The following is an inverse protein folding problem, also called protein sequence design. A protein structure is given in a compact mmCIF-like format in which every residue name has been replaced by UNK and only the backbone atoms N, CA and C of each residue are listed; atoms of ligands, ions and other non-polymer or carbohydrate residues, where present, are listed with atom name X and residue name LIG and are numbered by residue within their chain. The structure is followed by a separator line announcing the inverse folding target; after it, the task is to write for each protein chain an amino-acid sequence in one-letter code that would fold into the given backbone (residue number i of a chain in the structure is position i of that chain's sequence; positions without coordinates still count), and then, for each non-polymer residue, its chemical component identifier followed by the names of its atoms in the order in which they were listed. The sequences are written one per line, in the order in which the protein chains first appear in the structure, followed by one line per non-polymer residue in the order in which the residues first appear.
data_IF_836208641756
#
_entry.id   IF_836208641756
#
_cell.length_a   1.000
_cell.length_b   1.000
_cell.length_c   1.000
_cell.angle_alpha   90.00
_cell.angle_beta   90.00
_cell.angle_gamma   90.00
#
_symmetry.space_group_name_H-M   'P 1'
#
loop_
_entity.id
_entity.type
_entity.pdbx_description
1 polymer ?
#
# COMPACT_ATOMS: atom_id res chain seq x y z
N UNK A 1 -32.24 -41.98 -36.85
CA UNK A 1 -30.84 -41.40 -36.48
C UNK A 1 -29.95 -41.82 -37.77
N UNK A 2 -29.32 -40.38 -37.92
CA UNK A 2 -28.74 -39.38 -37.47
C UNK A 2 -28.98 -38.20 -38.70
N UNK A 3 -28.99 -36.70 -38.74
CA UNK A 3 -29.15 -36.06 -39.38
C UNK A 3 -27.61 -35.52 -39.44
N UNK A 4 -27.01 -36.13 -40.79
CA UNK A 4 -25.67 -35.47 -41.10
C UNK A 4 -25.80 -33.65 -41.18
N UNK A 5 -25.38 -32.87 -40.16
CA UNK A 5 -24.66 -31.29 -40.52
C UNK A 5 -23.75 -31.36 -41.22
N UNK A 6 -23.88 -30.45 -42.14
CA UNK A 6 -22.88 -29.81 -42.71
C UNK A 6 -21.93 -28.63 -41.94
N UNK A 7 -21.24 -28.67 -41.45
CA UNK A 7 -20.64 -27.68 -40.81
C UNK A 7 -19.44 -26.99 -41.53
N UNK A 8 -20.07 -25.67 -42.14
CA UNK A 8 -19.08 -24.93 -42.54
C UNK A 8 -18.25 -24.13 -41.32
N UNK A 9 -17.01 -24.43 -41.70
CA UNK A 9 -15.93 -23.57 -40.91
C UNK A 9 -15.91 -22.47 -41.07
N UNK A 10 -16.89 -21.35 -40.49
CA UNK A 10 -16.55 -20.19 -40.69
C UNK A 10 -15.28 -19.34 -40.00
N UNK A 11 -14.06 -19.13 -40.65
CA UNK A 11 -12.82 -18.74 -39.93
C UNK A 11 -13.22 -17.33 -39.20
N UNK A 12 -13.65 -17.31 -37.86
CA UNK A 12 -13.99 -15.86 -36.94
C UNK A 12 -12.59 -15.74 -36.91
N UNK A 13 -12.22 -14.64 -37.87
CA UNK A 13 -10.97 -13.99 -37.46
C UNK A 13 -11.02 -13.02 -36.50
N UNK A 14 -10.62 -13.57 -34.52
CA UNK A 14 -10.72 -12.83 -33.82
C UNK A 14 -9.69 -12.17 -34.25
N UNK A 15 -9.55 -11.06 -35.25
CA UNK A 15 -8.29 -9.71 -34.88
C UNK A 15 -8.24 -9.94 -33.26
N UNK A 16 -6.88 -10.63 -33.06
CA UNK A 16 -6.42 -10.27 -32.19
C UNK A 16 -4.97 -9.15 -32.29
N UNK A 17 -5.01 -8.10 -31.85
CA UNK A 17 -3.67 -7.33 -32.52
C UNK A 17 -2.70 -8.03 -31.59
N UNK A 18 -1.51 -8.25 -32.54
CA UNK A 18 -0.32 -8.65 -31.91
C UNK A 18 0.84 -7.78 -31.40
N UNK A 19 -0.09 -6.90 -31.05
CA UNK A 19 0.66 -5.95 -29.93
C UNK A 19 0.17 -5.13 -28.72
N UNK A 20 -0.34 -5.77 -28.19
CA UNK A 20 -1.01 -5.40 -26.56
C UNK A 20 0.05 -6.04 -25.71
N UNK A 21 1.20 -5.99 -25.77
CA UNK A 21 2.24 -5.92 -24.65
C UNK A 21 3.09 -4.57 -24.70
N UNK A 22 3.01 -4.28 -26.06
CA UNK A 22 3.98 -2.71 -26.49
C UNK A 22 3.46 -1.87 -26.83
N UNK A 23 1.99 -1.51 -27.98
CA UNK A 23 1.54 -1.14 -28.64
C UNK A 23 0.71 0.21 -27.99
N UNK A 24 1.11 0.59 -27.48
CA UNK A 24 0.72 2.49 -27.45
C UNK A 24 0.88 3.23 -27.78
N UNK A 25 1.12 3.69 -28.75
CA UNK A 25 2.32 4.72 -29.65
C UNK A 25 1.92 6.04 -29.01
N UNK A 26 3.03 6.86 -28.31
CA UNK A 26 3.65 7.89 -28.50
C UNK A 26 4.69 8.21 -28.26
N UNK A 27 5.68 8.74 -28.57
CA UNK A 27 6.67 8.79 -27.73
C UNK A 27 7.20 7.72 -26.75
N UNK A 28 7.46 6.49 -27.19
CA UNK A 28 8.83 6.06 -25.84
C UNK A 28 9.88 6.65 -25.33
N UNK A 29 9.77 7.85 -24.62
CA UNK A 29 10.68 8.26 -23.78
C UNK A 29 10.71 7.27 -22.57
N UNK A 30 11.85 7.19 -22.05
CA UNK A 30 12.14 6.48 -20.65
C UNK A 30 11.13 6.77 -19.70
N UNK A 31 11.02 8.15 -19.61
CA UNK A 31 9.52 8.50 -18.32
C UNK A 31 8.25 7.43 -18.73
N UNK A 32 7.93 6.74 -19.65
CA UNK A 32 6.69 5.86 -19.48
C UNK A 32 7.26 4.55 -18.99
N UNK A 33 8.34 3.94 -19.14
CA UNK A 33 9.29 2.82 -18.25
C UNK A 33 9.51 3.56 -16.76
N UNK A 34 9.84 4.47 -16.58
CA UNK A 34 10.69 4.51 -15.28
C UNK A 34 9.18 4.90 -14.59
N UNK A 35 8.12 6.20 -14.35
CA UNK A 35 7.01 7.02 -13.92
C UNK A 35 5.94 6.09 -14.15
N UNK A 36 5.28 5.86 -15.49
CA UNK A 36 3.69 5.39 -16.21
C UNK A 36 3.57 4.33 -15.44
N UNK A 37 4.11 3.09 -15.90
CA UNK A 37 4.23 1.74 -15.98
C UNK A 37 4.21 0.91 -14.78
N UNK A 38 2.65 0.71 -14.23
CA UNK A 38 1.88 -0.21 -13.43
C UNK A 38 3.09 -0.64 -12.97
N UNK A 39 3.78 -1.94 -13.76
CA UNK A 39 5.25 -2.83 -13.60
C UNK A 39 6.12 -1.89 -12.63
N UNK A 40 6.70 -1.26 -13.40
CA UNK A 40 7.57 -0.67 -12.90
C UNK A 40 7.64 0.14 -11.48
N UNK A 41 6.48 0.69 -11.29
CA UNK A 41 5.98 1.48 -10.06
C UNK A 41 6.08 0.36 -8.86
N UNK A 42 5.84 -0.89 -9.26
CA UNK A 42 6.21 -2.26 -8.14
C UNK A 42 8.09 -2.42 -8.30
N UNK A 43 8.23 -2.02 -9.09
CA UNK A 43 9.86 -2.50 -9.06
C UNK A 43 10.65 -1.70 -7.78
N UNK A 44 9.96 -0.43 -8.43
CA UNK A 44 10.91 0.94 -7.76
C UNK A 44 10.35 0.59 -6.62
N UNK A 45 9.13 0.56 -5.82
CA UNK A 45 8.67 0.57 -4.58
C UNK A 45 9.59 -1.02 -3.85
N UNK A 46 9.65 -2.35 -4.59
CA UNK A 46 10.45 -3.13 -4.08
C UNK A 46 12.11 -2.76 -3.64
N UNK A 47 12.65 -2.14 -4.88
CA UNK A 47 13.92 -1.08 -4.68
C UNK A 47 13.92 -0.31 -3.26
N UNK A 48 13.37 0.74 -3.40
CA UNK A 48 13.10 1.59 -2.12
C UNK A 48 13.17 0.71 -1.12
N UNK A 49 11.72 -0.16 -0.91
CA UNK A 49 11.87 -0.68 0.25
C UNK A 49 12.97 -1.23 1.27
N UNK A 50 13.84 -2.37 -0.20
CA UNK A 50 14.81 -3.40 0.31
C UNK A 50 16.49 -2.10 0.67
N UNK A 51 16.07 -1.13 -0.01
CA UNK A 51 17.14 -0.16 0.16
C UNK A 51 16.85 0.37 1.43
N UNK A 52 16.24 0.53 2.07
CA UNK A 52 15.45 1.52 3.35
C UNK A 52 16.06 0.20 4.48
N UNK A 53 15.50 -0.85 4.35
CA UNK A 53 15.51 -2.21 5.12
C UNK A 53 16.89 -2.35 5.67
N UNK A 54 17.53 -2.41 4.52
CA UNK A 54 18.92 -2.93 4.43
C UNK A 54 19.74 -1.33 5.53
N UNK A 55 19.62 -0.35 5.09
CA UNK A 55 19.53 0.76 5.87
C UNK A 55 19.62 1.18 7.34
N UNK A 56 18.13 0.61 7.43
CA UNK A 56 17.33 0.35 8.57
C UNK A 56 18.74 -0.61 10.03
N UNK A 57 18.49 -1.81 8.91
CA UNK A 57 18.82 -2.81 9.84
C UNK A 57 20.43 -2.85 10.20
N UNK A 58 21.15 -1.99 9.18
CA UNK A 58 22.72 -1.70 9.21
C UNK A 58 22.44 -0.05 10.52
N UNK A 59 21.93 0.21 10.42
CA UNK A 59 21.68 1.65 11.72
C UNK A 59 21.38 0.67 12.76
N UNK A 60 20.62 -0.41 13.21
CA UNK A 60 20.43 -1.09 14.13
C UNK A 60 21.61 -2.02 14.65
N UNK A 61 22.31 -2.38 13.55
CA UNK A 61 23.91 -3.25 14.26
C UNK A 61 24.49 -2.17 14.80
N UNK A 62 25.05 -1.09 14.15
CA UNK A 62 25.87 0.26 14.39
C UNK A 62 25.35 0.91 16.06
N UNK A 63 24.36 0.98 15.86
CA UNK A 63 23.85 2.05 16.92
C UNK A 63 22.57 0.80 18.51
N UNK A 64 22.86 -0.18 17.97
CA UNK A 64 21.90 -1.06 18.96
C UNK A 64 22.72 -2.41 19.02
N UNK A 65 23.84 -2.65 18.46
CA UNK A 65 24.37 -3.84 18.41
C UNK A 65 23.20 -5.67 17.90
N UNK A 66 22.58 -4.34 17.02
CA UNK A 66 21.43 -5.95 16.93
C UNK A 66 21.64 -6.46 15.22
N UNK A 67 22.57 -7.36 15.47
CA UNK A 67 22.65 -7.73 13.50
C UNK A 67 21.86 -9.12 13.40
N UNK A 68 21.21 -8.70 12.28
CA UNK A 68 20.21 -9.23 11.60
C UNK A 68 20.92 -10.17 10.08
N UNK A 69 20.59 -11.50 10.15
CA UNK A 69 21.24 -12.14 8.68
C UNK A 69 20.23 -11.04 6.87
N UNK A 70 21.03 -11.12 6.40
CA UNK A 70 20.74 -10.48 4.93
C UNK A 70 19.63 -11.41 4.15
N UNK A 71 19.14 -12.83 4.88
CA UNK A 71 18.18 -13.56 4.22
C UNK A 71 16.73 -12.85 5.05
N UNK A 72 16.78 -12.74 6.26
CA UNK A 72 15.80 -11.79 7.19
C UNK A 72 15.69 -10.62 6.76
N UNK A 73 16.47 -9.66 6.58
CA UNK A 73 16.37 -8.00 5.81
C UNK A 73 15.57 -8.57 5.07
N UNK A 74 15.79 -9.50 3.56
CA UNK A 74 15.10 -9.60 2.43
C UNK A 74 13.22 -9.89 2.75
N UNK A 75 13.86 -10.79 3.83
CA UNK A 75 12.12 -11.49 4.00
C UNK A 75 11.35 -10.84 4.82
N UNK A 76 12.09 -9.08 5.11
CA UNK A 76 11.61 -7.96 6.40
C UNK A 76 10.44 -7.35 5.61
N UNK A 77 11.64 -6.97 3.85
CA UNK A 77 11.16 -6.26 3.06
C UNK A 77 9.97 -6.47 2.31
N UNK A 78 10.16 -7.81 1.62
CA UNK A 78 8.69 -8.52 1.20
C UNK A 78 7.38 -8.62 2.19
N UNK A 79 7.82 -8.69 3.04
CA UNK A 79 6.52 -8.93 4.51
C UNK A 79 6.32 -7.20 4.59
N UNK A 80 7.19 -6.17 4.73
CA UNK A 80 6.51 -4.88 4.50
C UNK A 80 5.48 -4.21 3.73
N UNK A 81 6.03 -4.89 2.23
CA UNK A 81 5.88 -4.69 0.89
C UNK A 81 3.59 -5.28 1.27
N UNK A 82 3.85 -6.70 1.46
CA UNK A 82 2.85 -7.07 1.78
C UNK A 82 1.77 -6.78 2.70
N UNK A 83 2.30 -6.30 3.94
CA UNK A 83 1.36 -5.50 4.99
C UNK A 83 0.81 -3.97 4.27
N UNK A 84 2.25 -3.40 3.27
CA UNK A 84 1.67 -1.94 3.03
C UNK A 84 0.28 -2.08 1.93
N UNK A 85 0.70 -3.17 0.92
CA UNK A 85 -0.69 -3.19 0.14
C UNK A 85 -1.64 -3.67 0.87
N UNK A 86 -1.90 -4.49 2.09
CA UNK A 86 -2.91 -4.69 2.86
C UNK A 86 -3.81 -3.65 3.15
N UNK A 87 -3.18 -2.66 4.01
CA UNK A 87 -3.15 -1.38 4.71
C UNK A 87 -3.77 -0.58 3.67
N UNK A 88 -2.79 -0.23 2.69
CA UNK A 88 -3.80 0.76 1.54
C UNK A 88 -5.04 0.39 1.49
N UNK A 89 -5.28 -1.10 0.74
CA UNK A 89 -6.62 -1.56 0.47
C UNK A 89 -7.48 -1.20 1.88
N UNK A 90 -7.60 -1.76 2.85
CA UNK A 90 -8.13 -1.06 4.44
C UNK A 90 -8.50 0.46 4.27
N UNK A 91 -7.38 0.97 3.74
CA UNK A 91 -7.72 2.44 4.00
C UNK A 91 -8.01 3.29 2.92
N UNK A 92 -7.94 2.69 1.45
CA UNK A 92 -8.67 2.76 0.43
C UNK A 92 -10.64 2.61 0.87
N UNK A 93 -10.96 1.45 1.30
CA UNK A 93 -12.42 1.43 1.62
C UNK A 93 -13.08 2.04 3.18
N UNK A 94 -11.91 2.69 3.89
CA UNK A 94 -12.47 3.56 4.95
C UNK A 94 -12.48 5.17 4.18
N UNK A 95 -11.54 5.37 3.30
CA UNK A 95 -11.74 6.87 2.65
C UNK A 95 -12.65 6.99 1.78
N UNK A 96 -13.25 6.00 0.99
CA UNK A 96 -14.97 5.69 0.39
C UNK A 96 -15.61 6.25 1.34
N UNK A 97 -15.53 6.02 2.46
CA UNK A 97 -16.66 6.39 3.71
C UNK A 97 -16.63 7.69 4.12
N UNK A 98 -15.03 8.48 3.86
CA UNK A 98 -15.16 9.99 4.15
C UNK A 98 -15.52 11.12 3.15
N UNK A 99 -16.70 11.55 2.94
CA UNK A 99 -16.53 12.49 2.11
C UNK A 99 -16.43 13.78 3.12
N UNK A 100 -15.34 14.75 2.67
CA UNK A 100 -14.64 15.69 3.08
C UNK A 100 -13.18 15.77 2.29
N UNK A 101 -12.96 16.78 1.57
CA UNK A 101 -12.06 16.99 0.86
C UNK A 101 -11.12 17.83 2.32
N UNK A 102 -9.96 17.14 2.27
CA UNK A 102 -8.78 17.26 3.41
C UNK A 102 -8.03 18.66 2.82
N UNK A 103 -8.23 19.91 3.03
CA UNK A 103 -7.36 21.29 2.22
C UNK A 103 -6.64 21.96 3.37
N UNK A 104 -5.30 22.26 3.27
CA UNK A 104 -4.63 23.50 3.76
C UNK A 104 -4.63 23.62 5.71
N UNK A 105 -3.12 23.12 5.72
CA UNK A 105 -2.67 23.53 7.25
C UNK A 105 -3.95 23.51 8.55
N UNK A 106 -4.65 22.03 8.70
CA UNK A 106 -4.97 21.76 9.81
C UNK A 106 -4.59 22.13 11.49
N UNK A 107 -5.09 23.56 11.51
CA UNK A 107 -5.06 24.05 13.01
C UNK A 107 -5.88 23.20 13.41
N UNK A 108 -5.69 22.08 14.57
CA UNK A 108 -6.21 21.80 15.20
C UNK A 108 -7.27 22.23 16.19
N UNK A 109 -8.68 21.74 15.42
CA UNK A 109 -9.45 22.50 15.98
C UNK A 109 -10.53 20.49 16.36
N UNK A 110 -11.41 21.19 17.86
CA UNK A 110 -12.49 20.19 18.13
C UNK A 110 -13.18 19.22 17.12
N UNK A 111 -14.06 18.26 17.76
CA UNK A 111 -14.38 17.60 16.10
C UNK A 111 -16.21 18.02 16.60
N UNK A 112 -17.00 18.01 15.58
CA UNK A 112 -18.74 18.37 15.24
C UNK A 112 -19.10 17.89 16.64
N UNK A 113 -20.32 18.70 16.57
CA UNK A 113 -21.06 18.47 17.67
C UNK A 113 -21.63 17.03 17.39
N UNK A 114 -21.07 16.50 18.44
CA UNK A 114 -22.53 14.70 18.73
C UNK A 114 -20.97 13.79 18.02
N UNK A 115 -19.87 14.57 17.53
CA UNK A 115 -18.54 13.13 17.21
C UNK A 115 -17.42 13.51 18.20
N UNK A 116 -16.87 12.31 18.53
CA UNK A 116 -15.37 12.30 19.20
C UNK A 116 -14.67 12.03 18.55
N UNK A 117 -13.30 12.90 19.09
CA UNK A 117 -12.16 12.02 18.30
C UNK A 117 -11.35 11.35 19.37
N UNK A 118 -11.04 10.13 18.32
CA UNK A 118 -10.54 8.95 18.94
C UNK A 118 -8.29 9.50 18.47
N UNK A 119 -7.47 9.41 19.12
CA UNK A 119 -5.99 9.75 18.67
C UNK A 119 -5.73 8.49 18.87
N UNK A 120 -5.22 7.68 18.01
CA UNK A 120 -4.58 5.99 18.64
C UNK A 120 -3.32 6.25 18.07
N UNK A 121 -2.65 5.84 19.20
CA UNK A 121 -0.82 5.09 18.87
C UNK A 121 -1.04 3.20 19.57
N UNK A 122 0.18 3.01 18.47
CA UNK A 122 1.10 1.42 18.90
C UNK A 122 2.41 1.49 18.74
N UNK A 123 2.59 0.67 19.21
CA UNK A 123 4.20 0.09 19.28
C UNK A 123 4.64 -1.27 19.28
N UNK A 124 5.05 -1.52 18.63
CA UNK A 124 5.70 -2.90 18.70
C UNK A 124 6.95 -3.25 18.85
N UNK A 125 6.77 -4.37 19.59
CA UNK A 125 7.95 -5.24 20.15
C UNK A 125 8.68 -6.04 19.15
N UNK A 126 9.38 -6.06 18.66
CA UNK A 126 9.43 -7.76 17.64
C UNK A 126 10.55 -8.74 18.75
N UNK A 127 11.25 -8.26 19.06
CA UNK A 127 12.29 -9.06 20.20
C UNK A 127 11.58 -9.67 21.31
N UNK A 128 10.11 -8.95 21.95
CA UNK A 128 9.43 -9.47 22.85
C UNK A 128 8.33 -9.98 22.29
N UNK A 129 8.33 -9.84 20.82
CA UNK A 129 7.19 -10.17 20.78
C UNK A 129 5.20 -9.77 21.03
N UNK A 130 5.62 -8.60 21.52
CA UNK A 130 4.46 -7.59 21.91
C UNK A 130 3.90 -6.78 21.51
N UNK A 131 2.89 -6.63 21.15
CA UNK A 131 2.12 -5.12 20.67
C UNK A 131 1.42 -4.13 21.76
N UNK A 132 2.01 -3.25 21.84
CA UNK A 132 0.66 -2.10 22.64
C UNK A 132 -0.18 -1.43 22.05
N UNK A 133 -1.18 -0.41 22.52
CA UNK A 133 -1.29 0.27 21.62
C UNK A 133 -1.99 1.40 22.93
N UNK A 134 -2.35 3.17 22.58
CA UNK A 134 -2.79 4.02 23.26
C UNK A 134 -4.25 4.74 22.91
N UNK A 135 -4.76 4.62 23.55
CA UNK A 135 -6.09 5.57 22.90
C UNK A 135 -6.26 6.80 23.57
N UNK A 136 -6.47 8.06 23.33
CA UNK A 136 -7.48 9.00 23.55
C UNK A 136 -8.23 9.78 23.03
N UNK A 137 -8.96 9.55 23.66
CA UNK A 137 -10.79 9.93 23.25
C UNK A 137 -11.40 11.39 23.66
N UNK A 138 -11.72 12.49 23.05
CA UNK A 138 -11.74 13.71 23.26
C UNK A 138 -13.09 13.95 22.58
N UNK A 139 -14.04 14.92 23.07
CA UNK A 139 -15.31 15.33 22.86
C UNK A 139 -15.23 16.21 21.83
N UNK A 140 -16.59 16.75 21.38
CA UNK A 140 -16.86 18.41 20.70
C UNK A 140 -16.32 19.65 21.19
N UNK A 141 -16.23 19.53 22.81
CA UNK A 141 -15.33 20.66 23.02
C UNK A 141 -13.86 20.53 23.23
N UNK A 142 -13.49 19.38 22.69
CA UNK A 142 -11.72 19.36 22.72
C UNK A 142 -10.98 18.85 24.23
N UNK A 143 -12.56 18.78 25.22
CA UNK A 143 -11.97 18.42 26.57
C UNK A 143 -11.67 16.50 26.51
N UNK A 144 -10.90 15.97 27.28
CA UNK A 144 -10.42 14.74 26.98
C UNK A 144 -11.75 13.85 28.15
N UNK A 145 -12.18 12.86 27.17
CA UNK A 145 -13.05 11.92 27.95
C UNK A 145 -12.31 10.80 28.48
N UNK A 146 -11.69 10.03 28.08
CA UNK A 146 -11.01 8.49 28.31
C UNK A 146 -9.77 8.17 27.65
N UNK A 147 -8.57 7.09 28.58
CA UNK A 147 -7.64 7.18 27.42
C UNK A 147 -7.94 5.34 27.50
N UNK A 148 -7.32 4.92 27.02
CA UNK A 148 -6.84 3.28 26.85
C UNK A 148 -5.45 2.98 26.63
#
# INVERSE_FOLDING_TARGET
MVRGGMFRLLMKRVLRPLSTVFAAGTDQEIDHVFLGCPFAALVWSLVAVTLWSLWYFRNSAVWKASFVPSQQVVSFAARFMQDWAASRSAYGRLKGLSLAPFSAATVWSPPPAGLVECNVDAAIDHTARVSSFAAMVRNEYGDFVKAV
#
